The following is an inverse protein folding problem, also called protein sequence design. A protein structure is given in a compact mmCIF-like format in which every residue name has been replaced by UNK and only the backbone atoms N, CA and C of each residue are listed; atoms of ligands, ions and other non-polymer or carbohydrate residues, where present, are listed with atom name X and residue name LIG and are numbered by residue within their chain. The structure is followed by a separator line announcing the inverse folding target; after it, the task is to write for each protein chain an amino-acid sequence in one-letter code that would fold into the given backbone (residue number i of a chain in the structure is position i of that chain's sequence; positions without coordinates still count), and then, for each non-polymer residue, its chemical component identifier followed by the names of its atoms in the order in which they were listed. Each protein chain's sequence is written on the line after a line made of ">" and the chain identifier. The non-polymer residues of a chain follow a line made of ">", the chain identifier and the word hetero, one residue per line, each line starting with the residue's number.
data_IF_519429179148
#
_entry.id   IF_519429179148
#
_cell.length_a   1.000
_cell.length_b   1.000
_cell.length_c   1.000
_cell.angle_alpha   90.00
_cell.angle_beta   90.00
_cell.angle_gamma   90.00
#
_symmetry.space_group_name_H-M   'P 1'
#
loop_
_entity.id
_entity.type
_entity.pdbx_description
1 polymer ?
#
# COMPACT_ATOMS: atom_id res chain seq x y z
N UNK A 1 1.95 7.98 -26.21
CA UNK A 1 2.25 6.72 -25.33
C UNK A 1 1.50 7.27 -24.45
N UNK A 2 0.59 5.85 -24.61
CA UNK A 2 0.09 5.80 -22.93
C UNK A 2 0.55 5.05 -21.50
N UNK A 3 0.51 6.10 -20.65
CA UNK A 3 1.24 5.98 -19.22
C UNK A 3 0.91 4.91 -18.63
N UNK A 4 1.38 3.59 -18.67
CA UNK A 4 0.91 2.63 -17.93
C UNK A 4 0.92 3.15 -16.11
N UNK A 5 -0.50 3.04 -15.46
CA UNK A 5 -1.13 3.53 -14.35
C UNK A 5 0.01 1.76 -14.10
N UNK A 6 0.66 2.13 -12.39
CA UNK A 6 1.09 1.13 -11.68
C UNK A 6 -0.41 0.57 -11.16
N UNK A 7 -0.43 -0.97 -11.18
CA UNK A 7 -1.67 -1.72 -10.35
C UNK A 7 -1.16 -1.85 -8.38
N UNK A 8 -2.14 -2.91 -8.02
CA UNK A 8 -1.94 -2.56 -7.18
C UNK A 8 -0.63 -3.51 -6.55
N UNK A 9 -1.35 -5.02 -7.39
CA UNK A 9 -0.32 -5.96 -7.81
C UNK A 9 1.09 -5.51 -7.88
N UNK A 10 1.14 -4.99 -8.68
CA UNK A 10 2.97 -4.75 -9.01
C UNK A 10 3.23 -3.59 -8.69
N UNK A 11 2.63 -2.86 -7.28
CA UNK A 11 3.64 -2.14 -6.05
C UNK A 11 3.51 -2.59 -5.12
N UNK A 12 2.60 -3.75 -4.95
CA UNK A 12 2.73 -4.53 -3.59
C UNK A 12 4.07 -5.45 -3.60
N UNK A 13 4.69 -6.10 -5.26
CA UNK A 13 5.60 -6.73 -5.26
C UNK A 13 6.93 -6.01 -5.30
N UNK A 14 6.89 -4.78 -5.76
CA UNK A 14 7.82 -3.79 -5.82
C UNK A 14 8.43 -3.52 -4.02
N UNK A 15 7.13 -3.61 -3.38
CA UNK A 15 7.32 -3.06 -2.09
C UNK A 15 8.33 -4.22 -1.03
N UNK A 16 8.18 -5.43 -1.39
CA UNK A 16 8.43 -6.52 -1.28
C UNK A 16 10.14 -7.27 -1.91
N UNK A 17 10.37 -6.51 -3.04
CA UNK A 17 11.96 -6.67 -3.54
C UNK A 17 12.47 -5.60 -2.55
N UNK A 18 11.57 -4.21 -2.35
CA UNK A 18 12.82 -2.78 -1.70
C UNK A 18 13.23 -3.62 -0.27
N UNK A 19 11.79 -4.02 0.30
CA UNK A 19 12.11 -4.48 1.72
C UNK A 19 12.81 -5.67 2.15
N UNK A 20 13.64 -6.80 0.67
CA UNK A 20 14.02 -7.64 1.14
C UNK A 20 15.51 -6.78 0.51
N UNK A 21 15.69 -6.20 -0.41
CA UNK A 21 16.86 -5.65 -0.73
C UNK A 21 17.70 -4.75 0.84
N UNK A 22 16.41 -4.32 1.45
CA UNK A 22 16.98 -3.55 2.76
C UNK A 22 17.18 -4.12 4.08
N UNK A 23 16.76 -5.93 3.80
CA UNK A 23 16.76 -6.79 4.80
C UNK A 23 18.42 -7.41 4.37
N UNK A 24 18.31 -7.69 3.01
CA UNK A 24 19.58 -8.36 2.83
C UNK A 24 20.97 -7.61 3.30
N UNK A 25 20.16 -6.39 3.00
CA UNK A 25 21.77 -5.80 3.59
C UNK A 25 22.79 -5.42 2.50
N UNK A 26 24.39 -5.02 2.69
CA UNK A 26 25.40 -4.94 1.89
C UNK A 26 25.44 -3.36 0.62
N UNK A 27 24.31 -3.05 1.38
CA UNK A 27 24.13 -1.34 0.51
C UNK A 27 24.82 -0.27 0.69
N UNK A 28 25.42 0.27 0.45
CA UNK A 28 25.55 1.81 0.34
C UNK A 28 24.11 2.45 1.31
N UNK A 29 24.84 3.43 2.52
CA UNK A 29 23.80 4.66 3.03
C UNK A 29 22.91 5.07 2.24
N UNK A 30 23.79 6.08 0.89
CA UNK A 30 22.21 6.37 0.09
C UNK A 30 21.60 5.60 -0.71
N UNK A 31 22.14 4.11 -1.13
CA UNK A 31 21.01 3.44 -1.53
C UNK A 31 19.72 3.21 -0.76
N UNK A 32 20.55 2.66 0.67
CA UNK A 32 19.46 2.34 1.57
C UNK A 32 18.30 3.24 1.99
N UNK A 33 18.54 4.74 1.65
CA UNK A 33 18.23 5.62 1.82
C UNK A 33 16.43 6.46 0.50
N UNK A 34 17.54 6.25 -0.48
CA UNK A 34 16.56 5.91 -1.48
C UNK A 34 15.86 4.75 -1.56
N UNK A 35 16.04 3.11 -1.36
CA UNK A 35 15.19 2.21 -1.44
C UNK A 35 14.05 2.23 0.42
N UNK A 36 14.44 3.00 0.84
CA UNK A 36 13.55 3.33 2.02
C UNK A 36 12.59 4.03 1.55
N UNK A 37 12.96 5.72 0.84
CA UNK A 37 11.67 6.37 0.42
C UNK A 37 11.03 5.45 -0.67
N UNK A 38 11.26 4.56 -1.58
CA UNK A 38 10.76 4.09 -2.52
C UNK A 38 9.47 3.38 -2.02
N UNK A 39 10.56 2.49 -1.08
CA UNK A 39 9.33 1.82 0.20
C UNK A 39 7.90 2.57 0.90
N UNK A 40 8.43 3.51 1.14
CA UNK A 40 6.92 4.61 2.19
C UNK A 40 6.16 5.10 0.74
N UNK A 41 6.60 5.08 -0.40
CA UNK A 41 5.78 5.48 -1.70
C UNK A 41 4.85 4.54 -1.83
N UNK A 42 5.67 3.48 -1.75
CA UNK A 42 5.37 2.09 -2.27
C UNK A 42 3.73 1.97 -1.02
N UNK A 43 3.77 1.49 0.16
CA UNK A 43 3.22 1.27 1.24
C UNK A 43 1.95 2.52 0.89
N UNK A 44 1.93 3.72 0.98
CA UNK A 44 1.08 4.69 0.90
C UNK A 44 0.34 4.60 -0.28
N UNK A 45 1.02 3.84 -1.97
CA UNK A 45 0.19 3.79 -3.00
C UNK A 45 -0.89 2.57 -2.72
N UNK A 46 -0.31 1.41 -2.14
CA UNK A 46 -1.01 0.53 -1.35
C UNK A 46 -2.36 0.43 -1.11
N UNK A 47 -2.34 1.26 0.47
CA UNK A 47 -3.07 2.23 1.10
C UNK A 47 -3.90 2.73 0.53
N UNK A 48 -3.82 3.65 -0.44
CA UNK A 48 -4.61 4.73 -1.41
C UNK A 48 -5.22 3.42 -1.98
N UNK A 49 -5.16 2.44 -2.85
CA UNK A 49 -5.84 1.52 -3.36
C UNK A 49 -6.54 0.71 -2.42
N UNK A 50 -6.20 0.49 -1.42
CA UNK A 50 -6.97 -0.69 -0.65
C UNK A 50 -8.05 0.48 -0.03
N UNK A 51 -7.87 1.90 0.36
CA UNK A 51 -9.04 2.49 0.71
C UNK A 51 -10.03 2.40 -0.60
N UNK A 52 -9.51 2.90 -1.37
CA UNK A 52 -10.51 2.52 -2.61
C UNK A 52 -11.58 1.38 -2.86
N UNK A 53 -10.88 0.50 -2.64
CA UNK A 53 -11.52 -0.75 -2.81
C UNK A 53 -12.47 -1.25 -1.68
N UNK A 54 -12.00 -0.39 -0.43
CA UNK A 54 -12.97 -0.72 1.00
C UNK A 54 -14.45 0.26 0.54
N UNK A 55 -14.43 1.49 0.27
CA UNK A 55 -14.97 2.67 -0.13
C UNK A 55 -16.24 1.89 -0.93
N UNK A 56 -15.52 1.15 -1.82
CA UNK A 56 -16.51 0.72 -3.18
C UNK A 56 -17.53 -0.37 -2.65
N UNK A 57 -17.05 -0.88 -1.93
CA UNK A 57 -17.64 -2.28 -0.83
C UNK A 57 -18.53 -1.57 -0.22
N UNK A 58 -18.58 -0.26 0.51
CA UNK A 58 -19.11 0.42 1.65
C UNK A 58 -20.56 0.82 0.81
N UNK A 59 -20.01 1.18 -0.60
CA UNK A 59 -20.90 2.15 -1.29
C UNK A 59 -22.17 0.87 -1.71
N UNK A 60 -21.65 -0.24 -2.42
CA UNK A 60 -22.42 -1.50 -2.28
C UNK A 60 -23.24 -1.92 -1.53
N UNK A 61 -22.82 -2.17 -0.10
CA UNK A 61 -23.46 -2.82 1.20
C UNK A 61 -24.33 -1.46 1.52
N UNK A 62 -24.29 -0.30 1.46
CA UNK A 62 -25.00 0.59 1.73
C UNK A 62 -26.66 0.57 1.05
N UNK A 63 -26.31 0.33 -0.36
CA UNK A 63 -27.28 0.73 -2.00
C UNK A 63 -27.73 -0.92 -1.27
N UNK A 64 -27.32 -1.87 -0.75
CA UNK A 64 -28.74 -3.31 -0.39
C UNK A 64 -28.71 -3.16 0.70
N UNK A 65 -29.80 -2.55 1.39
CA UNK A 65 -30.32 -1.90 3.05
C UNK A 65 -29.74 -3.70 3.62
N UNK A 66 -28.94 -3.78 4.79
CA UNK A 66 -29.12 -4.25 5.87
C UNK A 66 -27.18 -5.03 5.81
N UNK A 67 -26.47 -4.75 6.08
CA UNK A 67 -25.44 -5.07 7.05
C UNK A 67 -23.95 -4.09 6.20
N UNK A 68 -24.01 -3.08 7.76
CA UNK A 68 -23.12 -2.23 7.49
C UNK A 68 -22.16 -2.34 9.19
N UNK A 69 -21.68 -3.38 9.27
CA UNK A 69 -20.05 -3.45 10.42
C UNK A 69 -19.10 -3.57 9.70
N UNK A 70 -19.05 -2.46 9.13
CA UNK A 70 -17.27 -2.10 7.93
C UNK A 70 -16.45 -2.07 8.89
N UNK A 71 -15.49 -2.23 9.51
CA UNK A 71 -14.41 -2.29 9.79
C UNK A 71 -13.51 -1.57 9.38
N UNK A 72 -13.14 0.01 9.41
CA UNK A 72 -12.12 0.72 8.69
C UNK A 72 -11.04 -0.12 8.72
N UNK A 73 -9.99 0.09 7.50
CA UNK A 73 -8.88 -0.20 7.86
C UNK A 73 -8.03 0.37 8.61
N UNK A 74 -7.75 0.61 9.84
CA UNK A 74 -7.22 1.70 10.47
C UNK A 74 -5.93 1.09 10.43
N UNK A 75 -4.63 1.43 9.73
CA UNK A 75 -3.05 1.52 10.31
C UNK A 75 -3.61 1.60 11.76
N UNK A 76 -2.95 0.50 12.58
CA UNK A 76 -2.26 0.73 13.85
C UNK A 76 -0.95 2.02 13.50
N UNK A 77 -0.59 2.81 13.92
CA UNK A 77 0.39 3.82 14.08
C UNK A 77 0.69 3.36 15.74
N UNK A 78 1.35 1.68 15.70
CA UNK A 78 2.63 1.73 17.13
C UNK A 78 3.77 2.20 17.16
N UNK A 79 3.21 3.74 17.33
CA UNK A 79 4.70 4.54 17.74
C UNK A 79 4.60 3.97 19.41
N UNK A 80 6.04 3.25 19.68
CA UNK A 80 6.39 3.11 21.02
C UNK A 80 8.04 3.89 20.57
#
# INVERSE_FOLDING_TARGET
>A
MSQKKLSFEEALKKLEETVKALEDGGLSLDKSLELFTEGVQLVKFCNEELNKAEKKIEMVLESEEGFADTVPFVQEEEFD
#
